data_IF_532346235011
#
_entry.id   IF_532346235011
#
_cell.length_a   1.000
_cell.length_b   1.000
_cell.length_c   1.000
_cell.angle_alpha   90.00
_cell.angle_beta   90.00
_cell.angle_gamma   90.00
#
_symmetry.space_group_name_H-M   'P 1'
#
loop_
_entity.id
_entity.type
_entity.pdbx_description
1 polymer ?
#
# COMPACT_ATOMS: atom_id res chain seq x y z
N UNK A 1 -23.00 5.85 -26.42
CA UNK A 1 -21.67 6.14 -26.32
C UNK A 1 -21.25 6.04 -24.58
N UNK A 2 -20.34 5.46 -23.87
CA UNK A 2 -19.94 5.26 -22.72
C UNK A 2 -19.17 6.38 -22.30
N UNK A 3 -19.78 7.42 -21.20
CA UNK A 3 -18.95 8.51 -20.58
C UNK A 3 -17.27 8.54 -20.17
N UNK A 4 -16.59 9.84 -21.21
CA UNK A 4 -15.00 9.43 -21.18
C UNK A 4 -14.27 9.30 -19.54
N UNK A 5 -15.73 9.40 -18.32
CA UNK A 5 -15.53 9.12 -16.78
C UNK A 5 -15.37 7.74 -16.63
N UNK A 6 -16.39 7.19 -17.30
CA UNK A 6 -16.65 5.65 -17.16
C UNK A 6 -15.51 4.65 -17.55
N UNK A 7 -15.15 4.92 -18.83
CA UNK A 7 -13.54 4.27 -19.17
C UNK A 7 -12.89 4.57 -18.64
N UNK A 8 -12.49 5.77 -17.79
CA UNK A 8 -11.59 6.16 -16.66
C UNK A 8 -11.19 5.20 -15.52
N UNK A 9 -12.19 5.10 -15.54
CA UNK A 9 -12.88 4.56 -13.91
C UNK A 9 -12.75 3.09 -14.36
N UNK A 10 -12.56 2.42 -15.22
CA UNK A 10 -12.97 0.88 -15.63
C UNK A 10 -11.48 0.83 -15.72
N UNK A 11 -10.79 1.20 -16.59
CA UNK A 11 -9.40 0.79 -17.10
C UNK A 11 -8.55 0.79 -15.63
N UNK A 12 -8.59 1.74 -14.93
CA UNK A 12 -8.06 2.27 -13.44
C UNK A 12 -8.33 0.88 -12.70
N UNK A 13 -9.40 0.81 -12.31
CA UNK A 13 -9.86 -0.55 -11.57
C UNK A 13 -9.80 -1.90 -12.31
N UNK A 14 -9.42 -1.92 -13.89
CA UNK A 14 -9.06 -3.37 -14.22
C UNK A 14 -7.19 -3.84 -14.00
N UNK A 15 -7.11 -2.18 -14.29
CA UNK A 15 -5.75 -2.60 -13.94
C UNK A 15 -5.33 -2.84 -12.53
N UNK A 16 -5.87 -2.08 -11.48
CA UNK A 16 -5.40 -2.64 -10.27
C UNK A 16 -5.71 -4.02 -9.97
N UNK A 17 -7.09 -4.39 -10.88
CA UNK A 17 -7.42 -6.02 -9.98
C UNK A 17 -5.78 -7.01 -10.69
N UNK A 18 -5.76 -6.69 -12.11
CA UNK A 18 -4.93 -7.31 -12.91
C UNK A 18 -3.64 -7.83 -12.21
N UNK A 19 -3.32 -6.49 -12.08
CA UNK A 19 -1.77 -5.80 -11.27
C UNK A 19 -1.54 -6.89 -9.82
N UNK A 20 -2.79 -7.18 -9.27
CA UNK A 20 -2.97 -7.63 -7.84
C UNK A 20 -2.88 -9.08 -7.96
N UNK A 21 -4.03 -10.10 -8.81
CA UNK A 21 -3.63 -11.33 -9.94
C UNK A 21 -2.17 -11.66 -9.90
N UNK A 22 -1.90 -10.91 -10.88
CA UNK A 22 -0.35 -11.04 -11.45
C UNK A 22 1.00 -11.11 -10.05
N UNK A 23 0.95 -10.02 -9.11
CA UNK A 23 1.05 -10.37 -7.86
C UNK A 23 1.47 -11.68 -6.98
N UNK A 24 -0.19 -11.54 -6.81
CA UNK A 24 -0.21 -13.53 -6.23
C UNK A 24 0.61 -14.27 -7.30
N UNK A 25 0.27 -14.34 -8.12
CA UNK A 25 0.86 -15.27 -9.32
C UNK A 25 2.58 -15.24 -9.16
N UNK A 26 2.91 -14.04 -8.83
CA UNK A 26 4.50 -14.06 -8.52
C UNK A 26 4.84 -14.88 -7.41
N UNK A 27 3.82 -14.48 -6.45
CA UNK A 27 4.21 -15.02 -5.18
C UNK A 27 4.15 -16.98 -4.89
N UNK A 28 3.05 -17.17 -5.71
CA UNK A 28 2.92 -18.76 -6.04
C UNK A 28 4.05 -19.18 -7.11
N UNK A 29 4.28 -18.84 -7.74
CA UNK A 29 5.29 -19.13 -8.74
C UNK A 29 6.58 -18.81 -7.92
N UNK A 30 7.33 -17.98 -7.22
CA UNK A 30 8.45 -18.30 -5.84
C UNK A 30 8.56 -18.97 -5.32
N UNK A 31 7.21 -19.44 -4.57
CA UNK A 31 6.85 -20.26 -3.19
C UNK A 31 7.43 -22.15 -3.92
N UNK A 32 6.78 -22.21 -5.70
CA UNK A 32 7.04 -23.47 -6.38
C UNK A 32 8.49 -23.85 -6.44
N UNK A 33 9.18 -22.30 -7.10
CA UNK A 33 10.27 -22.49 -7.96
C UNK A 33 11.56 -22.41 -7.12
N UNK A 34 11.30 -21.88 -6.13
CA UNK A 34 12.95 -21.94 -4.69
C UNK A 34 12.46 -22.34 -4.00
N UNK A 35 11.24 -23.28 -4.24
CA UNK A 35 10.71 -23.86 -2.82
C UNK A 35 10.60 -22.93 -1.37
N UNK A 36 9.86 -23.73 0.01
CA UNK A 36 9.83 -23.14 1.23
C UNK A 36 11.09 -22.62 1.55
N UNK A 37 12.53 -23.00 1.96
CA UNK A 37 13.10 -22.56 2.81
C UNK A 37 13.89 -20.91 1.34
N UNK A 38 14.13 -21.21 0.75
CA UNK A 38 14.21 -19.70 -0.59
C UNK A 38 13.76 -19.12 -0.42
N UNK A 39 12.30 -19.50 -0.88
CA UNK A 39 11.68 -17.93 -0.55
C UNK A 39 11.15 -17.41 0.61
N UNK A 40 11.23 -17.87 2.01
CA UNK A 40 11.27 -17.15 3.15
C UNK A 40 12.77 -16.39 3.40
N UNK A 41 13.95 -16.99 2.84
CA UNK A 41 15.42 -15.81 2.26
C UNK A 41 14.55 -14.81 1.36
N UNK A 42 14.00 -15.35 0.02
CA UNK A 42 14.03 -13.95 -0.71
C UNK A 42 13.05 -13.21 0.26
N UNK A 43 11.67 -13.46 0.71
CA UNK A 43 10.62 -13.06 1.80
C UNK A 43 11.67 -12.12 2.60
N UNK A 44 12.16 -12.48 3.04
CA UNK A 44 13.39 -11.41 3.91
C UNK A 44 13.65 -10.56 3.69
N UNK A 45 14.43 -10.73 2.60
CA UNK A 45 15.46 -9.45 1.43
C UNK A 45 14.03 -8.52 0.91
N UNK A 46 13.56 -8.70 0.56
CA UNK A 46 12.27 -8.00 -0.09
C UNK A 46 11.41 -7.05 0.94
N UNK A 47 11.01 -7.81 2.30
CA UNK A 47 10.77 -7.24 3.50
C UNK A 47 11.79 -6.61 3.96
N UNK A 48 12.93 -6.47 4.32
CA UNK A 48 13.96 -5.29 4.39
C UNK A 48 14.08 -4.39 3.80
N UNK A 49 14.27 -4.52 2.28
CA UNK A 49 13.97 -3.71 0.87
C UNK A 49 13.03 -2.78 1.29
N UNK A 50 11.96 -3.48 0.91
CA UNK A 50 10.56 -2.80 1.40
C UNK A 50 10.44 -1.85 2.70
N UNK A 51 10.58 -1.96 3.73
CA UNK A 51 10.71 -1.19 4.75
C UNK A 51 11.55 -0.26 4.81
N UNK A 52 12.64 -0.35 4.50
CA UNK A 52 14.00 0.79 4.64
C UNK A 52 13.24 1.89 3.25
N UNK A 53 12.62 1.03 2.40
CA UNK A 53 11.86 1.65 1.07
C UNK A 53 10.91 2.62 1.37
N UNK A 54 9.76 2.22 2.57
CA UNK A 54 8.83 2.80 2.86
C UNK A 54 9.02 3.86 3.96
N UNK A 55 10.17 3.50 4.91
CA UNK A 55 10.61 4.52 5.56
C UNK A 55 11.34 5.86 4.82
N UNK A 56 11.99 5.54 4.24
CA UNK A 56 12.83 6.48 3.21
C UNK A 56 11.74 7.21 2.08
N UNK A 57 10.63 6.27 1.56
CA UNK A 57 9.98 6.91 0.94
C UNK A 57 9.10 8.52 1.31
N UNK A 58 9.53 9.34 0.65
CA UNK A 58 8.26 10.92 0.72
C UNK A 58 7.14 10.74 -0.13
N UNK A 59 6.15 10.28 0.27
CA UNK A 59 5.05 10.34 -0.45
C UNK A 59 4.30 11.65 -1.31
N UNK A 60 5.48 12.11 -2.36
CA UNK A 60 5.41 13.18 -2.99
C UNK A 60 4.46 13.21 -4.09
N UNK A 61 4.09 11.75 -4.49
CA UNK A 61 3.28 11.64 -5.90
C UNK A 61 2.00 12.34 -5.28
N UNK A 62 1.35 12.51 -4.33
CA UNK A 62 -0.12 13.16 -4.06
C UNK A 62 0.11 14.74 -4.20
N UNK A 63 1.32 15.24 -3.77
CA UNK A 63 1.78 16.57 -3.31
C UNK A 63 1.77 16.91 -5.09
N UNK A 64 2.49 16.26 -5.89
CA UNK A 64 3.12 16.61 -7.47
C UNK A 64 1.81 16.88 -8.44
N UNK A 65 0.85 15.65 -7.47
CA UNK A 65 -0.78 15.92 -8.72
C UNK A 65 -1.25 17.28 -8.21
N UNK A 66 -1.53 16.75 -6.71
CA UNK A 66 -2.42 18.02 -6.45
C UNK A 66 -2.22 19.74 -6.68
N UNK A 67 -0.47 20.04 -6.71
CA UNK A 67 -0.02 21.70 -7.11
C UNK A 67 0.22 21.05 -8.52
N UNK A 68 0.26 20.11 -8.83
CA UNK A 68 0.25 20.01 -10.72
C UNK A 68 -1.04 20.45 -11.39
N UNK A 69 -2.06 19.86 -10.64
CA UNK A 69 -3.43 20.17 -11.47
C UNK A 69 -3.38 22.23 -10.86
N UNK A 70 -3.07 22.51 -9.75
CA UNK A 70 -3.19 23.74 -9.10
C UNK A 70 -2.39 24.87 -10.52
N UNK A 71 -1.16 24.52 -10.68
CA UNK A 71 -0.51 25.11 -11.60
C UNK A 71 -0.87 24.96 -13.01
N UNK A 72 -1.18 24.19 -13.69
CA UNK A 72 -1.95 24.11 -14.59
C UNK A 72 -2.88 24.61 -15.06
N UNK A 73 -4.03 24.42 -14.25
CA UNK A 73 -5.24 25.47 -13.99
C UNK A 73 -4.94 27.10 -14.22
N UNK A 74 -3.62 27.69 -13.78
CA UNK A 74 -3.49 29.00 -13.57
C UNK A 74 -2.40 29.15 -14.65
N UNK A 75 -2.34 28.20 -15.68
CA UNK A 75 -0.75 28.46 -16.48
C UNK A 75 0.14 29.05 -16.24
N UNK A 76 0.49 28.17 -15.37
CA UNK A 76 1.91 28.88 -14.42
C UNK A 76 3.05 27.51 -14.62
N UNK A 77 3.16 27.48 -15.28
CA UNK A 77 4.30 27.08 -16.61
C UNK A 77 5.55 26.61 -15.80
N UNK A 78 6.01 27.60 -15.21
CA UNK A 78 7.75 27.93 -14.55
C UNK A 78 7.31 27.18 -13.00
N UNK A 79 6.41 27.47 -11.90
CA UNK A 79 6.50 26.69 -10.89
C UNK A 79 5.93 25.34 -11.51
N UNK A 80 4.91 24.98 -12.29
CA UNK A 80 5.14 23.47 -12.68
C UNK A 80 6.08 22.83 -12.56
N UNK A 81 6.73 23.28 -13.75
CA UNK A 81 8.06 22.67 -14.18
C UNK A 81 8.54 22.50 -13.18
N UNK A 82 9.01 23.48 -11.88
CA UNK A 82 9.83 23.52 -10.84
C UNK A 82 9.53 22.28 -9.64
N UNK A 83 7.58 22.13 -9.56
CA UNK A 83 7.55 21.35 -9.01
C UNK A 83 7.56 19.88 -9.19
N UNK A 84 8.01 19.47 -10.34
CA UNK A 84 8.00 17.67 -10.98
C UNK A 84 9.88 17.63 -10.81
N UNK A 85 10.72 18.88 -11.15
CA UNK A 85 12.15 18.77 -10.60
C UNK A 85 12.11 18.49 -9.12
N UNK A 86 11.36 19.38 -8.39
CA UNK A 86 11.58 19.18 -6.84
C UNK A 86 11.18 17.93 -6.38
N UNK A 87 10.34 17.37 -7.04
CA UNK A 87 9.61 16.58 -6.39
C UNK A 87 10.45 15.15 -6.76
N UNK A 88 11.33 15.10 -8.20
CA UNK A 88 12.25 14.06 -8.66
C UNK A 88 13.31 13.99 -7.47
N UNK A 89 13.94 15.28 -7.07
CA UNK A 89 14.92 15.59 -6.48
C UNK A 89 14.86 15.00 -4.69
N UNK A 90 13.47 15.17 -4.22
CA UNK A 90 13.07 14.59 -2.86
C UNK A 90 13.03 12.87 -2.94
N UNK A 91 12.51 12.78 -4.20
CA UNK A 91 12.24 10.99 -4.15
C UNK A 91 13.84 10.59 -4.47
N UNK A 92 14.28 10.95 -5.00
CA UNK A 92 15.94 10.34 -5.47
C UNK A 92 16.68 10.52 -3.97
N UNK A 93 16.40 11.60 -3.58
CA UNK A 93 16.88 11.84 -1.85
C UNK A 93 16.50 10.31 -0.63
N UNK A 94 15.19 10.40 -0.82
CA UNK A 94 14.67 9.32 -0.14
C UNK A 94 15.33 7.99 -0.64
N UNK A 95 15.39 7.98 -2.02
CA UNK A 95 15.57 6.19 -2.61
C UNK A 95 17.19 5.86 -2.40
N UNK A 96 18.30 7.39 -2.27
CA UNK A 96 19.67 7.22 -1.77
C UNK A 96 19.43 6.81 -0.19
N UNK A 97 19.00 7.77 0.66
CA UNK A 97 18.86 6.71 2.01
C UNK A 97 18.65 5.75 2.36
N UNK A 98 17.23 5.08 1.50
CA UNK A 98 16.77 3.71 1.45
C UNK A 98 17.73 2.90 1.19
N UNK A 99 18.66 3.04 0.09
CA UNK A 99 19.26 2.37 -0.41
C UNK A 99 20.96 2.32 0.40
N UNK A 100 21.28 3.45 1.02
CA UNK A 100 22.13 3.27 2.31
C UNK A 100 21.91 2.57 3.35
N UNK A 101 20.74 3.01 3.66
CA UNK A 101 20.16 1.83 5.05
C UNK A 101 20.04 0.52 4.43
N UNK A 102 19.75 0.28 3.75
CA UNK A 102 19.88 -1.13 3.42
C UNK A 102 21.34 -1.65 3.16
N UNK A 103 22.29 -1.11 2.82
CA UNK A 103 23.59 -1.25 2.68
C UNK A 103 24.12 -1.28 3.59
N UNK A 104 24.27 -0.46 4.84
CA UNK A 104 24.25 -0.78 5.73
C UNK A 104 23.64 -1.74 6.62
N UNK A 105 22.65 -2.05 6.74
CA UNK A 105 22.01 -3.23 7.22
C UNK A 105 22.75 -4.93 6.55
N UNK A 106 22.98 -4.68 5.23
CA UNK A 106 23.83 -6.16 4.85
C UNK A 106 24.63 -6.58 5.52
N UNK A 107 25.76 -5.91 6.00
CA UNK A 107 26.85 -6.49 6.39
C UNK A 107 26.23 -7.29 7.86
N UNK A 108 25.36 -7.10 8.39
CA UNK A 108 24.81 -7.57 9.79
C UNK A 108 23.73 -8.14 9.73
N UNK A 109 23.31 -8.65 8.30
CA UNK A 109 22.28 -9.71 7.80
C UNK A 109 22.33 -11.02 8.36
N UNK A 110 23.93 -11.69 8.31
CA UNK A 110 24.09 -12.81 9.04
C UNK A 110 24.12 -13.10 10.24
N UNK A 111 24.66 -11.86 11.00
CA UNK A 111 23.92 -11.86 12.59
C UNK A 111 22.64 -11.62 12.80
N UNK A 112 21.59 -11.07 12.31
CA UNK A 112 20.08 -10.82 12.54
C UNK A 112 19.41 -12.33 12.67
N UNK A 113 19.54 -12.47 10.85
CA UNK A 113 19.03 -13.72 10.06
C UNK A 113 19.68 -15.27 10.15
N UNK A 114 21.18 -14.87 10.74
CA UNK A 114 21.97 -16.43 10.87
C UNK A 114 21.90 -16.65 9.48
N UNK A 115 22.21 -16.53 8.40
CA UNK A 115 22.53 -16.45 7.39
C UNK A 115 22.98 -15.47 6.09
N UNK A 116 23.79 -15.99 5.03
CA UNK A 116 24.33 -15.48 4.14
C UNK A 116 23.46 -14.57 3.03
N UNK A 117 22.99 -13.49 3.63
CA UNK A 117 22.03 -12.93 2.96
C UNK A 117 22.36 -10.95 2.67
N UNK A 118 23.93 -11.38 2.96
CA UNK A 118 24.34 -9.89 2.41
C UNK A 118 24.59 -8.94 0.94
N UNK A 119 24.95 -10.12 0.37
CA UNK A 119 24.99 -10.46 -1.13
C UNK A 119 24.00 -9.76 -1.66
N UNK A 120 22.49 -10.47 -1.47
CA UNK A 120 21.10 -10.50 -2.17
C UNK A 120 20.68 -8.95 -1.26
N UNK A 121 20.55 -8.62 -0.06
CA UNK A 121 20.31 -7.52 -0.13
C UNK A 121 21.35 -5.95 -0.29
N UNK A 122 21.96 -6.49 -0.34
CA UNK A 122 22.91 -5.24 -1.33
C UNK A 122 22.87 -4.86 -2.28
N UNK A 123 22.21 -5.93 -3.57
CA UNK A 123 21.99 -6.06 -4.21
C UNK A 123 20.61 -5.55 -4.82
N UNK A 124 19.52 -5.64 -3.78
CA UNK A 124 18.31 -4.94 -3.40
C UNK A 124 18.56 -3.52 -3.02
N UNK A 125 19.50 -3.14 -2.12
CA UNK A 125 19.25 -1.59 -2.27
C UNK A 125 19.25 -0.81 -3.59
N UNK A 126 19.57 -2.23 -4.96
CA UNK A 126 19.32 -1.02 -6.27
C UNK A 126 17.83 -0.35 -6.32
N UNK A 127 16.95 -1.77 -5.80
CA UNK A 127 15.60 -1.30 -5.85
C UNK A 127 14.97 0.11 -6.01
N UNK A 128 15.21 0.94 -4.71
CA UNK A 128 14.59 2.07 -4.19
C UNK A 128 15.14 3.32 -5.20
N UNK A 129 16.37 3.08 -5.90
CA UNK A 129 16.98 4.01 -6.65
C UNK A 129 16.46 3.75 -8.24
N UNK A 130 16.30 2.45 -9.00
CA UNK A 130 15.44 2.29 -10.03
C UNK A 130 13.90 2.43 -9.80
N UNK A 131 13.24 2.45 -8.45
CA UNK A 131 12.34 3.30 -8.60
C UNK A 131 11.69 4.49 -8.51
N UNK A 132 12.75 5.13 -8.30
CA UNK A 132 12.90 6.86 -7.28
C UNK A 132 11.65 7.59 -8.70
N UNK A 133 12.35 7.81 -9.82
CA UNK A 133 11.26 8.27 -11.36
C UNK A 133 10.11 7.74 -11.23
N UNK A 134 9.58 6.61 -10.87
CA UNK A 134 8.55 5.83 -11.54
C UNK A 134 7.09 6.71 -10.71
N UNK A 135 7.32 7.32 -9.28
CA UNK A 135 6.28 7.98 -9.28
C UNK A 135 5.84 9.13 -9.43
N UNK A 136 6.91 9.95 -9.80
CA UNK A 136 6.91 11.32 -11.08
C UNK A 136 6.64 11.31 -11.96
N UNK A 137 6.77 10.46 -12.77
CA UNK A 137 6.23 9.78 -14.13
C UNK A 137 4.79 9.50 -14.33
N UNK A 138 4.63 8.71 -13.37
CA UNK A 138 3.16 8.63 -12.34
C UNK A 138 2.34 9.77 -12.44
N UNK A 139 2.36 10.54 -11.85
CA UNK A 139 1.63 11.92 -11.43
C UNK A 139 1.89 12.91 -12.48
N UNK A 140 2.93 12.67 -13.45
CA UNK A 140 2.90 13.64 -14.93
C UNK A 140 1.64 13.39 -16.01
N UNK A 141 1.29 11.66 -15.97
CA UNK A 141 0.48 10.57 -16.95
C UNK A 141 -1.18 11.21 -16.04
N UNK A 142 -1.41 11.45 -14.75
CA UNK A 142 -2.05 11.55 -13.92
C UNK A 142 -2.69 13.26 -14.27
N UNK A 143 -1.72 14.30 -14.28
CA UNK A 143 -2.09 15.70 -14.72
C UNK A 143 -2.04 15.96 -16.12
N UNK A 144 -1.85 14.95 -17.14
CA UNK A 144 -1.68 14.61 -18.48
C UNK A 144 -3.22 14.52 -18.40
N UNK A 145 -4.47 13.66 -17.96
CA UNK A 145 -5.32 12.83 -18.00
C UNK A 145 -5.19 11.54 -18.60
N UNK A 146 -4.14 10.81 -18.71
CA UNK A 146 -3.69 9.60 -19.03
C UNK A 146 -3.54 8.35 -17.76
N UNK A 147 -4.89 8.64 -17.33
CA UNK A 147 -5.26 7.19 -16.67
C UNK A 147 -5.16 5.92 -17.03
N UNK A 148 -5.39 5.73 -18.12
CA UNK A 148 -5.14 4.50 -19.42
C UNK A 148 -3.77 3.92 -18.87
N UNK A 149 -2.98 4.40 -19.60
CA UNK A 149 -1.29 4.56 -19.88
C UNK A 149 -1.00 4.04 -17.89
N UNK A 150 -1.36 4.95 -16.99
CA UNK A 150 -1.20 4.62 -15.70
C UNK A 150 -1.16 3.10 -15.59
N UNK A 151 -2.56 2.66 -16.01
CA UNK A 151 -3.21 1.50 -15.57
C UNK A 151 -2.25 0.26 -15.75
N UNK A 152 -2.45 0.55 -17.62
CA UNK A 152 -1.23 -0.10 -18.09
C UNK A 152 -0.08 -0.41 -17.16
N UNK A 153 0.88 0.41 -16.94
CA UNK A 153 2.01 0.30 -16.23
C UNK A 153 1.98 0.23 -15.60
N UNK A 154 1.23 -0.10 -14.55
CA UNK A 154 0.83 -1.15 -13.30
C UNK A 154 0.86 -2.68 -13.59
N UNK A 155 0.14 -2.75 -14.38
CA UNK A 155 0.10 -3.99 -14.82
C UNK A 155 1.41 -5.00 -15.37
N UNK A 156 1.67 -3.86 -16.63
CA UNK A 156 3.12 -4.68 -17.02
C UNK A 156 4.15 -4.63 -15.67
N UNK A 157 4.07 -3.53 -14.66
CA UNK A 157 5.65 -3.56 -13.64
C UNK A 157 4.84 -4.77 -12.73
N UNK A 158 3.72 -5.55 -12.55
CA UNK A 158 3.88 -6.75 -12.27
C UNK A 158 3.73 -7.97 -12.97
N UNK A 159 3.53 -7.77 -14.36
CA UNK A 159 3.88 -8.77 -15.21
C UNK A 159 5.50 -8.94 -15.60
N UNK A 160 6.29 -7.95 -15.49
CA UNK A 160 7.64 -7.83 -15.28
C UNK A 160 8.26 -8.27 -14.18
N UNK A 161 7.32 -8.21 -13.20
CA UNK A 161 7.78 -9.01 -11.60
C UNK A 161 7.43 -10.02 -11.52
N UNK A 162 6.73 -10.65 -12.46
CA UNK A 162 5.99 -12.02 -12.13
C UNK A 162 7.22 -12.79 -13.50
N UNK A 163 7.47 -12.33 -14.28
CA UNK A 163 8.59 -12.70 -15.37
C UNK A 163 10.00 -12.56 -14.83
N UNK A 164 10.64 -12.01 -13.75
CA UNK A 164 11.63 -11.72 -13.31
C UNK A 164 11.64 -13.02 -11.88
N UNK A 165 10.85 -13.25 -11.65
CA UNK A 165 10.71 -14.55 -10.33
C UNK A 165 10.96 -15.84 -11.04
N UNK A 166 9.90 -15.97 -11.96
CA UNK A 166 9.94 -17.05 -13.23
C UNK A 166 11.41 -17.60 -13.30
N UNK A 167 12.31 -16.48 -14.31
CA UNK A 167 13.52 -16.44 -14.58
C UNK A 167 14.24 -16.73 -13.33
N UNK A 168 14.51 -15.87 -12.87
CA UNK A 168 15.41 -15.63 -11.57
C UNK A 168 15.29 -16.79 -10.74
N UNK A 169 14.18 -17.37 -10.28
CA UNK A 169 14.08 -18.73 -9.51
C UNK A 169 15.00 -19.47 -9.78
N UNK A 170 14.96 -19.52 -11.19
CA UNK A 170 16.17 -21.19 -11.63
C UNK A 170 17.27 -20.57 -10.79
N UNK A 171 18.09 -19.20 -10.76
CA UNK A 171 19.55 -19.02 -10.25
C UNK A 171 19.40 -18.77 -8.46
N UNK A 172 18.13 -19.23 -8.28
CA UNK A 172 17.77 -19.02 -6.53
C UNK A 172 17.80 -18.00 -5.92
N UNK A 173 18.31 -17.58 -4.59
CA UNK A 173 17.45 -16.07 -4.20
C UNK A 173 18.27 -15.07 -4.87
N UNK A 174 19.56 -15.24 -4.97
CA UNK A 174 20.04 -13.91 -5.50
C UNK A 174 20.30 -13.73 -7.06
N UNK A 175 19.98 -14.47 -7.98
CA UNK A 175 19.43 -14.69 -9.07
C UNK A 175 17.83 -13.98 -9.09
N UNK A 176 16.81 -14.52 -8.42
CA UNK A 176 15.88 -13.92 -8.46
C UNK A 176 15.92 -12.60 -7.73
N UNK A 177 16.81 -11.70 -6.90
CA UNK A 177 16.89 -10.49 -6.64
C UNK A 177 17.43 -9.84 -7.78
N UNK A 178 18.22 -9.92 -8.48
CA UNK A 178 18.69 -9.64 -9.90
C UNK A 178 17.57 -9.46 -10.80
N UNK A 179 17.05 -10.31 -10.83
CA UNK A 179 16.06 -10.43 -11.90
C UNK A 179 15.34 -9.03 -11.69
N UNK A 180 14.65 -9.19 -10.58
CA UNK A 180 13.68 -8.36 -9.77
C UNK A 180 14.05 -6.48 -10.13
N UNK A 181 15.69 -6.55 -9.82
CA UNK A 181 16.52 -5.39 -9.60
C UNK A 181 16.07 -5.07 -11.38
N UNK A 182 16.53 -5.55 -12.11
CA UNK A 182 16.47 -5.65 -13.73
C UNK A 182 15.04 -4.97 -14.26
N UNK A 183 13.82 -5.88 -13.89
CA UNK A 183 12.64 -5.50 -14.13
C UNK A 183 12.38 -4.41 -13.74
N UNK A 184 13.00 -4.20 -12.54
CA UNK A 184 12.14 -2.76 -11.90
C UNK A 184 12.89 -1.43 -12.76
N UNK A 185 14.12 -2.06 -13.21
CA UNK A 185 15.19 -0.51 -14.18
C UNK A 185 13.90 -0.75 -15.33
N UNK A 186 13.99 -2.05 -15.99
CA UNK A 186 13.03 -1.66 -17.37
C UNK A 186 11.79 -0.97 -17.32
N UNK A 187 10.74 -1.34 -16.36
CA UNK A 187 9.37 -1.31 -15.72
C UNK A 187 9.48 0.67 -15.49
N UNK A 188 10.73 1.27 -14.98
CA UNK A 188 10.52 2.27 -14.73
C UNK A 188 11.33 3.46 -15.54
N UNK A 189 12.38 2.41 -16.84
CA UNK A 189 12.46 3.59 -17.89
C UNK A 189 11.22 3.95 -18.77
N UNK A 190 10.70 2.78 -18.72
CA UNK A 190 9.11 2.31 -19.61
C UNK A 190 8.33 3.76 -19.10
N UNK A 191 7.78 4.21 -17.58
CA UNK A 191 7.07 4.50 -17.60
C UNK A 191 7.67 5.83 -17.39
N UNK A 192 8.99 5.86 -16.92
CA UNK A 192 9.92 7.74 -17.40
C UNK A 192 9.47 8.34 -18.50
N UNK A 193 9.95 7.33 -19.28
CA UNK A 193 10.35 7.58 -21.15
C UNK A 193 8.81 7.92 -21.46
N UNK A 194 7.75 7.79 -20.80
CA UNK A 194 6.31 8.26 -21.27
C UNK A 194 6.05 9.24 -20.38
N UNK A 195 7.01 9.24 -19.14
CA UNK A 195 5.99 10.53 -18.26
C UNK A 195 7.27 12.02 -18.49
N UNK A 196 8.39 11.94 -19.41
CA UNK A 196 9.00 12.72 -19.95
C UNK A 196 8.31 12.95 -21.47
N UNK A 197 7.70 12.12 -21.75
CA UNK A 197 6.56 12.49 -23.29
C UNK A 197 5.84 13.37 -22.71
N UNK A 198 5.07 13.15 -21.71
CA UNK A 198 3.74 13.47 -21.02
C UNK A 198 4.25 15.05 -20.53
N UNK A 199 5.26 15.18 -19.72
CA UNK A 199 5.49 16.52 -19.64
C UNK A 199 5.80 17.76 -20.65
N UNK A 200 7.06 16.96 -21.82
CA UNK A 200 6.88 17.11 -22.72
C UNK A 200 5.79 18.27 -23.78
N UNK A 201 5.05 17.56 -23.36
CA UNK A 201 3.40 17.81 -23.93
C UNK A 201 2.92 19.33 -23.37
N UNK A 202 3.25 19.84 -21.94
CA UNK A 202 2.57 20.88 -21.49
C UNK A 202 3.93 22.35 -21.87
N UNK A 203 3.59 23.54 -21.95
CA UNK A 203 3.87 24.47 -22.32
C UNK A 203 5.21 24.81 -21.56
N UNK A 204 6.06 25.30 -22.34
CA UNK A 204 7.53 25.68 -22.20
C UNK A 204 7.55 26.98 -20.86
N UNK A 205 8.15 26.58 -19.96
CA UNK A 205 7.91 27.88 -19.08
C UNK A 205 9.46 28.13 -18.39
N UNK A 206 10.03 28.86 -18.28
CA UNK A 206 11.05 29.33 -17.09
C UNK A 206 10.85 28.45 -16.01
N UNK A 207 11.77 27.62 -15.83
CA UNK A 207 11.75 27.26 -13.85
C UNK A 207 11.87 28.06 -13.35
N UNK A 208 10.61 28.41 -12.30
CA UNK A 208 10.69 29.58 -11.22
C UNK A 208 10.40 28.78 -9.66
N UNK A 209 10.96 29.43 -8.51
CA UNK A 209 10.26 29.04 -7.31
C UNK A 209 9.32 28.96 -6.85
N UNK A 210 8.85 27.94 -6.28
CA UNK A 210 7.92 27.43 -5.65
C UNK A 210 6.72 28.82 -4.56
N UNK A 211 8.19 29.73 -4.34
CA UNK A 211 7.71 30.88 -3.81
C UNK A 211 7.05 30.41 -2.37
N UNK A 212 5.30 31.50 -2.05
CA UNK A 212 4.73 31.00 -0.88
C UNK A 212 4.19 29.79 -0.77
N UNK A 213 3.99 28.97 -1.86
CA UNK A 213 3.21 27.45 -2.11
C UNK A 213 4.40 26.67 -1.20
N UNK A 214 5.97 27.10 -1.03
CA UNK A 214 7.25 26.21 -0.74
C UNK A 214 6.69 25.43 0.43
N UNK A 215 6.06 26.05 1.48
CA UNK A 215 6.17 25.72 2.60
C UNK A 215 4.67 24.87 2.98
N UNK A 216 3.24 25.44 2.18
CA UNK A 216 2.30 24.51 2.01
C UNK A 216 2.87 22.78 1.11
N UNK A 217 3.37 22.93 0.19
CA UNK A 217 3.91 21.85 -0.24
C UNK A 217 4.75 20.74 0.79
N UNK A 218 5.76 21.34 1.34
CA UNK A 218 6.56 20.67 2.32
C UNK A 218 5.68 20.33 3.39
N UNK A 219 4.55 20.92 3.80
CA UNK A 219 3.66 20.09 5.04
C UNK A 219 2.68 19.16 4.67
N UNK A 220 2.32 19.51 3.53
CA UNK A 220 1.36 18.69 2.92
C UNK A 220 2.34 17.23 2.38
N UNK A 221 3.67 17.34 1.86
CA UNK A 221 4.16 15.80 1.64
C UNK A 221 4.76 15.22 3.40
N UNK A 222 4.87 16.18 3.72
CA UNK A 222 5.10 15.31 5.39
C UNK A 222 4.22 14.74 5.64
N UNK A 223 2.80 15.25 6.09
CA UNK A 223 1.95 14.59 6.84
C UNK A 223 1.39 13.54 5.85
N UNK A 224 1.09 13.79 4.32
CA UNK A 224 0.64 12.57 3.27
C UNK A 224 1.63 11.26 3.71
N UNK A 225 3.08 11.73 3.86
CA UNK A 225 3.86 10.51 3.88
C UNK A 225 4.03 9.80 5.13
N UNK A 226 3.35 10.36 6.48
CA UNK A 226 3.38 9.85 7.81
C UNK A 226 2.34 9.15 7.50
N UNK A 227 1.23 9.18 6.87
CA UNK A 227 -0.38 8.49 6.80
C UNK A 227 -0.12 7.42 5.98
N UNK A 228 1.00 6.82 5.07
CA UNK A 228 1.02 6.06 4.40
C UNK A 228 1.69 5.18 4.50
N UNK A 229 2.87 5.50 5.55
CA UNK A 229 4.09 4.39 5.97
C UNK A 229 3.42 3.70 6.75
N UNK A 230 2.73 3.79 7.62
CA UNK A 230 1.64 3.19 8.87
C UNK A 230 1.60 1.58 8.45
N UNK A 231 0.36 1.72 7.62
CA UNK A 231 -0.27 0.66 7.11
C UNK A 231 0.19 -0.42 6.11
N UNK A 232 1.54 -0.45 5.60
CA UNK A 232 2.18 -1.30 4.72
C UNK A 232 3.18 -2.10 5.87
N UNK A 233 3.51 -0.67 6.74
CA UNK A 233 4.87 -1.35 7.65
C UNK A 233 4.65 -2.31 8.14
N UNK A 234 3.67 -2.79 8.79
CA UNK A 234 2.73 -3.22 9.84
C UNK A 234 3.06 -5.17 9.30
N UNK A 235 2.82 -5.18 8.01
CA UNK A 235 3.25 -6.55 6.83
C UNK A 235 4.87 -6.68 6.85
N UNK A 236 5.61 -5.79 6.75
CA UNK A 236 6.83 -5.64 6.64
C UNK A 236 7.68 -6.40 7.88
N UNK A 237 7.25 -5.34 9.17
CA UNK A 237 7.82 -5.51 10.19
C UNK A 237 7.58 -6.97 10.88
N UNK A 238 6.47 -7.60 10.36
CA UNK A 238 6.02 -8.50 10.94
C UNK A 238 6.95 -9.56 10.16
N UNK A 239 7.04 -9.76 8.98
CA UNK A 239 7.86 -10.45 8.11
C UNK A 239 9.58 -11.08 8.94
N UNK A 240 10.18 -9.67 8.98
CA UNK A 240 11.46 -8.95 9.81
C UNK A 240 11.69 -9.76 10.94
N UNK A 241 10.76 -9.24 11.91
CA UNK A 241 10.65 -10.05 13.36
C UNK A 241 10.08 -11.52 13.22
N UNK A 242 9.68 -12.48 12.53
CA UNK A 242 9.66 -13.16 12.36
C UNK A 242 10.85 -14.02 12.09
N UNK A 243 11.30 -13.06 10.96
CA UNK A 243 12.56 -13.96 10.73
C UNK A 243 14.03 -13.69 11.86
N UNK A 244 13.58 -12.58 12.40
CA UNK A 244 14.70 -12.76 13.48
C UNK A 244 14.71 -13.61 14.72
N UNK A 245 13.52 -14.41 14.69
CA UNK A 245 13.29 -14.81 15.80
C UNK A 245 13.01 -16.74 15.54
N UNK A 246 12.72 -16.59 14.31
CA UNK A 246 12.40 -18.07 13.57
C UNK A 246 13.39 -18.48 12.67
N UNK A 247 12.94 -19.45 11.70
CA UNK A 247 13.84 -19.92 10.65
C UNK A 247 13.38 -19.66 9.51
N UNK A 248 13.52 -19.24 8.29
CA UNK A 248 13.20 -19.32 7.00
C UNK A 248 12.29 -19.57 6.04
N UNK A 249 12.09 -21.25 6.97
CA UNK A 249 10.76 -21.61 6.31
C UNK A 249 9.15 -21.00 7.65
N UNK A 250 9.41 -20.40 8.77
CA UNK A 250 8.65 -20.50 9.46
C UNK A 250 8.84 -18.74 8.50
N UNK A 251 9.60 -18.06 8.32
CA UNK A 251 9.21 -17.26 7.35
C UNK A 251 8.03 -17.25 6.02
N UNK A 252 8.25 -18.24 5.40
CA UNK A 252 7.69 -18.78 4.08
C UNK A 252 6.34 -18.95 4.25
N UNK A 253 6.07 -19.50 5.53
CA UNK A 253 4.73 -20.10 6.26
C UNK A 253 4.00 -19.05 6.49
N UNK A 254 4.79 -18.00 6.99
CA UNK A 254 4.00 -17.14 7.83
C UNK A 254 3.57 -15.40 5.93
N UNK A 255 4.40 -15.64 5.30
CA UNK A 255 4.14 -14.88 3.92
C UNK A 255 2.88 -15.60 3.27
N UNK A 256 2.75 -17.23 3.36
CA UNK A 256 1.66 -17.75 2.55
C UNK A 256 0.67 -17.81 3.04
N UNK A 257 0.78 -17.75 4.78
CA UNK A 257 -0.22 -17.28 5.57
C UNK A 257 -1.59 -16.70 5.45
N UNK A 258 -0.50 -15.17 5.05
CA UNK A 258 -0.82 -13.49 4.80
C UNK A 258 -1.70 -13.69 3.34
N UNK A 259 -1.97 -14.49 2.16
CA UNK A 259 -2.59 -14.77 1.16
C UNK A 259 -4.19 -14.50 1.39
N UNK A 260 -5.07 -15.06 2.57
CA UNK A 260 -6.21 -14.55 2.09
C UNK A 260 -6.29 -13.09 3.02
N UNK A 261 -5.67 -12.46 3.82
CA UNK A 261 -5.98 -11.00 4.33
C UNK A 261 -5.50 -9.94 2.47
N UNK A 262 -4.02 -10.20 2.22
CA UNK A 262 -4.15 -9.65 0.62
C UNK A 262 -5.12 -9.38 -0.16
N UNK A 263 -6.15 -10.81 -0.76
CA UNK A 263 -6.45 -11.26 -1.05
C UNK A 263 -8.09 -10.47 -0.91
N UNK A 264 -8.46 -10.51 0.58
CA UNK A 264 -9.52 -9.82 1.18
C UNK A 264 -9.49 -8.20 0.64
N UNK A 265 -8.27 -7.98 1.13
CA UNK A 265 -8.40 -5.87 0.83
C UNK A 265 -7.92 -5.79 -0.28
N UNK A 266 -7.78 -6.45 -1.67
CA UNK A 266 -7.57 -6.22 -3.38
C UNK A 266 -9.31 -5.82 -3.28
N UNK A 267 -9.55 -7.45 -3.32
CA UNK A 267 -11.87 -7.22 -3.19
C UNK A 267 -12.06 -5.88 -2.86
N UNK A 268 -11.58 -5.62 -1.71
CA UNK A 268 -12.18 -4.97 -0.68
C UNK A 268 -12.09 -3.34 -1.28
N UNK A 269 -11.42 -3.23 -1.83
CA UNK A 269 -10.39 -1.78 -2.38
C UNK A 269 -11.96 -0.73 -3.30
N UNK A 270 -12.71 -1.20 -4.15
CA UNK A 270 -13.18 -0.33 -4.73
C UNK A 270 -14.51 0.11 -3.60
N UNK A 271 -15.06 -1.34 -3.04
CA UNK A 271 -15.97 -0.36 -2.10
C UNK A 271 -15.57 0.04 -0.92
N UNK A 272 -14.52 0.59 -0.97
CA UNK A 272 -13.79 1.50 0.69
C UNK A 272 -13.78 2.67 -0.35
N UNK A 273 -13.53 3.13 -2.00
CA UNK A 273 -12.99 4.43 -2.59
C UNK A 273 -14.90 4.64 -3.03
N UNK A 274 -16.06 3.56 -3.48
CA UNK A 274 -17.30 4.16 -3.43
C UNK A 274 -17.71 5.11 -1.82
N UNK A 275 -17.60 4.01 -0.58
CA UNK A 275 -18.00 4.65 0.52
C UNK A 275 -16.97 5.76 0.39
N UNK A 276 -16.17 5.69 0.96
CA UNK A 276 -15.21 6.99 0.91
C UNK A 276 -15.48 8.41 0.44
N UNK A 277 -16.41 8.33 -1.05
CA UNK A 277 -16.95 9.57 -1.89
C UNK A 277 -18.40 9.47 -0.90
N UNK A 278 -18.80 8.48 -1.15
CA UNK A 278 -20.51 8.84 -0.28
C UNK A 278 -20.60 9.43 0.75
N UNK A 279 -19.33 9.01 1.64
CA UNK A 279 -19.12 9.46 3.34
C UNK A 279 -19.20 11.18 3.36
N UNK A 280 -17.75 11.52 2.38
CA UNK A 280 -17.33 12.73 2.44
C UNK A 280 -18.49 13.82 1.85
N UNK A 281 -19.44 13.45 0.85
CA UNK A 281 -20.38 13.82 0.08
C UNK A 281 -21.80 14.33 0.98
N UNK A 282 -21.75 13.19 2.04
CA UNK A 282 -23.16 13.20 3.03
C UNK A 282 -22.63 14.47 4.00
N UNK A 283 -21.18 14.03 4.51
CA UNK A 283 -20.50 15.17 5.70
C UNK A 283 -20.53 16.62 5.05
N UNK A 284 -19.93 17.07 3.94
CA UNK A 284 -19.98 18.21 3.58
C UNK A 284 -21.21 18.85 3.13
N UNK A 285 -22.65 17.86 2.79
CA UNK A 285 -23.72 18.52 2.49
C UNK A 285 -24.39 18.65 4.06
N UNK A 286 -23.83 18.27 5.56
CA UNK A 286 -23.98 18.42 6.71
C UNK A 286 -25.23 17.01 6.83
N UNK A 287 -25.10 16.19 6.36
CA UNK A 287 -26.17 15.05 6.46
C UNK A 287 -25.08 14.10 7.40
N UNK A 288 -24.44 14.02 8.41
CA UNK A 288 -23.88 13.45 9.01
C UNK A 288 -24.45 11.72 9.32
N UNK A 289 -25.39 12.12 9.98
CA UNK A 289 -26.69 11.03 10.15
C UNK A 289 -27.12 10.03 8.97
N UNK A 290 -26.85 9.90 7.87
CA UNK A 290 -26.43 9.22 6.32
C UNK A 290 -25.40 8.71 6.62
N UNK A 291 -24.11 9.26 6.59
CA UNK A 291 -22.88 8.77 6.39
C UNK A 291 -22.52 7.53 7.68
N UNK A 292 -23.38 7.84 8.98
CA UNK A 292 -23.36 6.82 10.12
C UNK A 292 -24.15 5.74 9.50
N UNK A 293 -25.38 5.96 8.80
CA UNK A 293 -25.99 5.21 8.41
C UNK A 293 -25.74 3.77 7.13
N UNK A 294 -24.20 4.69 6.73
CA UNK A 294 -23.75 4.26 5.64
C UNK A 294 -22.65 3.00 6.56
N UNK A 295 -22.10 3.58 6.86
CA UNK A 295 -20.78 2.68 8.13
C UNK A 295 -21.87 1.47 8.58
N UNK A 296 -22.65 1.76 9.38
CA UNK A 296 -23.46 0.68 9.81
C UNK A 296 -23.93 -0.29 9.09
N UNK A 297 -24.19 0.09 8.14
CA UNK A 297 -24.78 -1.23 6.43
C UNK A 297 -23.85 -1.63 6.48
N UNK A 298 -22.55 -0.63 5.75
CA UNK A 298 -21.39 -1.35 5.29
C UNK A 298 -20.97 -2.51 6.09
N UNK A 299 -20.54 -2.01 7.89
CA UNK A 299 -20.18 -3.50 8.67
C UNK A 299 -21.20 -4.57 8.64
N UNK A 300 -22.64 -4.33 9.16
CA UNK A 300 -23.56 -5.12 9.10
C UNK A 300 -23.37 -6.58 7.37
N UNK A 301 -23.00 -5.67 6.58
CA UNK A 301 -23.11 -6.42 5.81
C UNK A 301 -21.61 -7.37 4.89
N UNK A 302 -20.97 -6.61 5.42
CA UNK A 302 -19.70 -7.18 5.48
C UNK A 302 -19.75 -8.38 6.56
N UNK A 303 -19.36 -7.86 7.97
CA UNK A 303 -19.56 -9.15 9.15
C UNK A 303 -20.77 -10.12 8.44
N UNK A 304 -22.03 -10.00 8.13
CA UNK A 304 -22.70 -11.19 7.51
C UNK A 304 -22.33 -12.08 6.24
N UNK A 305 -21.14 -11.35 4.97
CA UNK A 305 -20.47 -11.79 4.04
C UNK A 305 -19.51 -12.60 4.69
N UNK A 306 -18.72 -11.90 5.72
CA UNK A 306 -17.28 -12.84 6.56
C UNK A 306 -17.34 -13.83 7.24
N UNK A 307 -19.23 -13.68 7.81
CA UNK A 307 -19.44 -15.36 8.66
C UNK A 307 -19.61 -15.72 7.61
N UNK A 308 -20.23 -15.59 6.37
CA UNK A 308 -20.72 -17.06 5.05
C UNK A 308 -19.83 -17.26 4.58
N UNK A 309 -18.87 -17.00 4.36
CA UNK A 309 -17.74 -16.74 3.61
C UNK A 309 -16.70 -17.93 4.78
N UNK A 310 -16.31 -16.98 5.92
CA UNK A 310 -15.17 -17.79 6.89
C UNK A 310 -15.53 -19.43 7.12
N UNK A 311 -16.64 -19.98 7.30
CA UNK A 311 -16.53 -21.10 7.46
C UNK A 311 -16.28 -22.09 6.44
N UNK A 312 -16.74 -22.07 5.14
CA UNK A 312 -16.46 -22.86 3.89
C UNK A 312 -15.08 -21.97 3.56
N UNK A 313 -14.24 -21.37 3.87
CA UNK A 313 -12.78 -21.22 3.33
C UNK A 313 -12.07 -21.68 4.77
N UNK A 314 -12.18 -21.72 5.99
CA UNK A 314 -11.52 -22.12 6.68
C UNK A 314 -11.36 -24.07 6.20
N UNK A 315 -12.86 -24.90 6.20
CA UNK A 315 -12.60 -26.65 5.62
C UNK A 315 -12.07 -26.67 4.10
N UNK A 316 -11.91 -25.64 3.79
CA UNK A 316 -10.99 -25.70 2.48
C UNK A 316 -10.09 -25.08 2.44
N UNK A 317 -9.32 -24.56 3.64
CA UNK A 317 -7.59 -23.97 3.53
C UNK A 317 -6.91 -24.83 3.28
N UNK A 318 -6.66 -26.17 3.51
CA UNK A 318 -5.65 -27.19 3.57
C UNK A 318 -5.08 -27.39 2.04
N UNK A 319 -7.09 -27.79 1.28
CA UNK A 319 -6.51 -27.95 0.69
C UNK A 319 -6.31 -26.86 -0.96
N UNK A 320 -6.79 -25.29 -0.74
CA UNK A 320 -6.04 -23.97 -1.00
C UNK A 320 -4.57 -23.81 -0.90
N UNK A 321 -4.24 -24.35 0.04
CA UNK A 321 -2.56 -23.93 0.51
C UNK A 321 -2.29 -24.73 -0.56
N UNK A 322 -2.42 -26.10 -0.09
CA UNK A 322 -1.40 -27.06 -1.02
C UNK A 322 -1.80 -27.16 -2.58
N UNK A 323 -3.08 -27.08 -3.18
CA UNK A 323 -3.29 -26.63 -4.47
C UNK A 323 -2.23 -25.51 -4.96
N UNK A 324 -2.42 -24.13 -4.22
CA UNK A 324 -1.88 -22.88 -4.69
C UNK A 324 -0.53 -23.12 -4.55
N UNK A 325 -0.28 -23.64 -3.87
CA UNK A 325 1.16 -23.36 -3.74
C UNK A 325 2.19 -24.57 -3.17
N UNK A 326 1.36 -25.86 -3.51
CA UNK A 326 2.05 -26.86 -3.49
C UNK A 326 2.23 -27.44 -1.90
N UNK A 327 2.85 -28.88 -2.02
CA UNK A 327 2.39 -29.81 -0.34
C UNK A 327 3.38 -29.33 0.15
N UNK A 328 4.30 -28.83 -0.14
CA UNK A 328 5.83 -28.30 1.33
C UNK A 328 5.16 -27.15 1.81
N UNK A 329 4.55 -26.52 1.68
CA UNK A 329 3.09 -25.29 1.72
C UNK A 329 2.09 -25.68 3.11
N UNK A 330 1.80 -26.69 3.37
CA UNK A 330 1.04 -27.15 4.05
C UNK A 330 1.02 -26.92 5.66
N UNK A 331 2.13 -26.74 5.94
CA UNK A 331 2.46 -26.61 7.22
C UNK A 331 1.39 -24.83 7.66
N UNK A 332 1.82 -24.41 6.43
CA UNK A 332 0.65 -22.97 6.77
C UNK A 332 -0.09 -22.99 7.07
N UNK A 333 -1.42 -23.91 6.98
CA UNK A 333 -2.66 -24.28 6.51
C UNK A 333 -3.26 -23.18 7.86
N UNK A 334 -2.66 -23.54 9.03
CA UNK A 334 -3.46 -23.19 10.74
C UNK A 334 -3.00 -21.82 10.81
N UNK A 335 -1.52 -20.89 10.72
CA UNK A 335 -1.16 -19.32 10.25
C UNK A 335 -2.49 -19.35 9.40
N UNK A 336 -2.96 -19.71 8.08
CA UNK A 336 -3.70 -19.13 7.40
C UNK A 336 -5.12 -18.88 7.67
N UNK A 337 -5.68 -19.79 8.44
CA UNK A 337 -6.99 -19.78 8.89
C UNK A 337 -6.91 -18.82 9.93
N UNK A 338 -5.68 -18.45 10.98
CA UNK A 338 -6.14 -17.86 11.52
C UNK A 338 -6.49 -15.96 10.48
N UNK A 339 -4.87 -15.98 9.66
CA UNK A 339 -5.26 -14.89 8.66
C UNK A 339 -6.52 -14.80 8.18
N UNK A 340 -7.32 -15.91 7.52
CA UNK A 340 -8.58 -15.36 7.22
C UNK A 340 -9.88 -14.56 8.47
N UNK A 341 -9.33 -15.35 9.28
CA UNK A 341 -10.02 -14.13 10.54
C UNK A 341 -9.55 -12.43 10.76
N UNK A 342 -8.36 -13.13 10.38
CA UNK A 342 -7.87 -11.19 10.86
C UNK A 342 -7.96 -10.49 9.40
N UNK A 343 -8.43 -10.97 7.98
CA UNK A 343 -8.90 -10.87 6.72
C UNK A 343 -10.56 -10.39 7.22
N UNK A 344 -11.26 -11.32 7.71
CA UNK A 344 -12.49 -10.97 8.28
C UNK A 344 -12.78 -9.79 9.28
N UNK A 345 -12.42 -9.46 10.31
CA UNK A 345 -12.19 -8.36 11.34
C UNK A 345 -11.56 -6.92 10.33
N UNK A 346 -10.53 -6.94 9.55
CA UNK A 346 -10.32 -5.83 8.65
C UNK A 346 -11.26 -5.59 7.49
N UNK A 347 -12.24 -6.83 7.05
CA UNK A 347 -12.98 -6.07 6.18
C UNK A 347 -14.49 -5.50 6.79
N UNK A 348 -14.83 -6.04 7.85
CA UNK A 348 -15.52 -5.66 8.87
C UNK A 348 -15.53 -4.10 9.24
N UNK A 349 -14.17 -4.04 9.73
CA UNK A 349 -13.61 -2.40 9.71
C UNK A 349 -12.89 -1.39 9.07
N UNK A 350 -13.20 -1.66 7.74
CA UNK A 350 -12.83 -1.90 6.35
C UNK A 350 -12.99 -0.08 6.47
N UNK A 351 -14.32 0.90 7.04
CA UNK A 351 -14.69 1.94 6.75
C UNK A 351 -13.90 2.70 7.45
N UNK A 352 -13.11 2.07 8.06
CA UNK A 352 -12.04 3.10 9.22
C UNK A 352 -10.98 3.80 8.46
N UNK A 353 -10.82 3.13 7.42
CA UNK A 353 -10.25 3.45 6.67
C UNK A 353 -9.78 5.15 6.16
N UNK A 354 -11.67 5.19 5.80
CA UNK A 354 -12.32 6.55 4.88
C UNK A 354 -13.08 7.72 5.90
N UNK A 355 -13.77 7.15 7.12
CA UNK A 355 -14.74 7.45 7.77
C UNK A 355 -13.71 8.85 8.69
N UNK A 356 -12.70 8.39 9.26
CA UNK A 356 -12.15 9.58 9.88
C UNK A 356 -11.91 10.49 8.73
N UNK A 357 -11.29 10.43 7.84
CA UNK A 357 -10.83 11.45 7.06
C UNK A 357 -12.01 12.56 6.77
N UNK A 358 -13.35 11.51 6.43
CA UNK A 358 -14.62 12.10 5.79
C UNK A 358 -15.03 13.14 6.55
N UNK A 359 -15.05 12.37 8.05
CA UNK A 359 -15.33 13.76 9.69
C UNK A 359 -14.15 14.42 9.65
N UNK A 360 -12.75 14.77 9.07
CA UNK A 360 -11.94 15.74 9.36
C UNK A 360 -11.09 15.08 10.46
N UNK A 361 -11.42 14.14 10.95
CA UNK A 361 -10.20 13.83 12.08
C UNK A 361 -9.31 12.62 11.70
N UNK A 362 -8.10 12.90 11.00
CA UNK A 362 -7.48 11.71 10.40
C UNK A 362 -6.63 11.51 11.59
N UNK A 363 -6.30 11.77 12.54
CA UNK A 363 -5.56 11.52 14.14
C UNK A 363 -6.27 10.03 14.74
N UNK A 364 -7.84 10.18 14.54
CA UNK A 364 -8.10 8.79 14.98
C UNK A 364 -7.42 7.82 14.27
N UNK A 365 -7.63 7.51 12.90
CA UNK A 365 -6.82 6.58 12.39
C UNK A 365 -5.60 5.97 13.04
N UNK A 366 -4.78 7.65 12.94
CA UNK A 366 -3.24 7.35 13.48
C UNK A 366 -3.07 6.80 15.16
N UNK A 367 -4.07 7.21 15.74
CA UNK A 367 -4.05 6.30 17.22
C UNK A 367 -4.21 5.22 16.82
N UNK A 368 -5.32 4.48 16.21
CA UNK A 368 -5.97 3.15 15.86
C UNK A 368 -4.74 1.97 15.72
N UNK A 369 -4.24 2.50 14.34
CA UNK A 369 -3.29 1.88 13.98
C UNK A 369 -1.97 1.85 14.70
N UNK A 370 -1.48 3.13 15.67
CA UNK A 370 -0.35 3.11 16.48
C UNK A 370 -0.62 1.98 17.50
N UNK A 371 -1.66 1.99 18.17
CA UNK A 371 -2.69 0.71 19.13
C UNK A 371 -1.90 -0.50 18.43
N UNK A 372 -2.70 -0.52 17.12
CA UNK A 372 -2.49 -1.77 16.58
C UNK A 372 -0.63 -2.37 16.68
N UNK A 373 -0.16 -1.45 16.23
CA UNK A 373 1.78 -1.62 15.99
C UNK A 373 2.05 -1.61 17.63
N UNK A 374 1.67 -1.18 18.34
CA UNK A 374 2.19 -1.14 19.91
C UNK A 374 1.77 -2.92 20.73
N UNK A 375 0.49 -3.45 20.01
CA UNK A 375 0.38 -4.38 20.74
C UNK A 375 1.21 -5.52 19.93
N UNK A 376 0.89 -5.50 18.87
CA UNK A 376 1.59 -6.44 17.53
C UNK A 376 2.92 -6.48 17.67
N UNK A 377 3.74 -5.43 17.91
CA UNK A 377 5.19 -5.77 18.03
C UNK A 377 6.02 -7.07 19.30
N UNK A 378 5.26 -6.66 20.98
CA UNK A 378 5.71 -7.87 21.62
C UNK A 378 5.28 -8.89 21.40
N UNK A 379 3.81 -8.87 21.16
CA UNK A 379 3.17 -9.99 21.20
C UNK A 379 3.57 -10.72 19.77
N UNK A 380 4.06 -10.18 19.14
CA UNK A 380 4.59 -11.02 17.75
C UNK A 380 5.83 -11.61 17.95
N UNK A 381 7.04 -10.85 18.89
CA UNK A 381 8.47 -11.91 19.58
C UNK A 381 7.72 -13.06 20.39
N UNK A 382 7.15 -12.63 21.45
CA UNK A 382 6.63 -14.02 22.22
C UNK A 382 6.00 -15.04 21.54
N UNK A 383 5.22 -14.54 20.85
CA UNK A 383 4.22 -15.57 19.92
C UNK A 383 5.27 -16.49 18.92
N UNK A 384 5.60 -15.74 17.68
CA UNK A 384 6.44 -16.33 16.99
C UNK A 384 7.46 -17.14 17.26
N UNK A 385 8.15 -16.61 18.15
CA UNK A 385 9.12 -17.53 18.81
C UNK A 385 8.97 -18.90 19.58
N UNK A 386 7.89 -19.05 20.33
CA UNK A 386 7.17 -20.15 21.09
C UNK A 386 6.51 -21.22 19.68
N UNK A 387 5.57 -20.33 18.39
CA UNK A 387 5.09 -21.24 17.59
C UNK A 387 5.16 -21.11 16.27
N UNK A 388 5.98 -20.06 16.32
CA UNK A 388 6.44 -20.33 14.53
C UNK A 388 5.90 -19.34 13.49
N UNK A 389 5.11 -19.26 12.58
CA UNK A 389 4.35 -19.07 11.63
C UNK A 389 3.06 -18.74 12.27
N UNK A 390 2.71 -19.75 12.83
CA UNK A 390 1.01 -20.12 13.87
C UNK A 390 1.03 -19.13 14.74
N UNK A 391 2.61 -18.78 15.55
CA UNK A 391 2.04 -17.92 16.80
C UNK A 391 1.99 -16.42 15.87
N UNK A 392 2.88 -16.25 14.88
CA UNK A 392 3.10 -15.02 14.50
C UNK A 392 1.63 -14.27 13.80
N UNK A 393 0.74 -15.24 13.49
CA UNK A 393 -0.66 -15.03 12.92
C UNK A 393 -1.40 -15.31 14.11
N UNK A 394 -1.43 -16.14 15.04
CA UNK A 394 -2.46 -15.40 16.40
C UNK A 394 -1.47 -13.85 17.28
N UNK A 395 -0.31 -13.39 16.68
CA UNK A 395 -0.24 -11.81 17.17
C UNK A 395 -0.49 -11.06 16.35
N UNK A 396 -0.95 -11.34 15.21
CA UNK A 396 -1.92 -10.53 14.11
C UNK A 396 -3.11 -10.08 14.53
N UNK A 397 -3.57 -11.75 14.94
CA UNK A 397 -4.97 -11.97 14.87
C UNK A 397 -5.76 -10.76 16.49
N UNK A 398 -4.52 -11.22 17.30
CA UNK A 398 -4.56 -10.51 18.53
C UNK A 398 -4.24 -8.64 18.57
N UNK A 399 -3.29 -8.13 17.43
CA UNK A 399 -3.15 -6.92 17.17
C UNK A 399 -4.47 -6.18 16.47
N UNK A 400 -5.52 -7.61 15.30
CA UNK A 400 -6.07 -6.86 14.97
C UNK A 400 -7.74 -6.90 15.93
N UNK A 401 -7.62 -7.77 16.91
CA UNK A 401 -8.93 -7.18 18.20
C UNK A 401 -8.88 -5.99 18.52
N UNK A 402 -6.94 -5.65 19.28
CA UNK A 402 -6.99 -4.83 19.51
C UNK A 402 -7.64 -3.42 18.86
N UNK A 403 -7.29 -2.93 17.76
CA UNK A 403 -7.44 -2.09 16.79
C UNK A 403 -8.94 -2.12 16.41
N UNK A 404 -9.52 -3.51 16.50
CA UNK A 404 -11.16 -3.58 16.11
C UNK A 404 -11.88 -2.82 17.75
N UNK A 405 -11.20 -3.23 19.09
CA UNK A 405 -11.93 -2.76 20.41
C UNK A 405 -11.65 -1.09 20.64
N UNK A 406 -10.23 -0.75 19.79
CA UNK A 406 -10.15 0.74 19.59
C UNK A 406 -11.40 1.28 19.50
N UNK A 407 -11.65 0.96 17.79
CA UNK A 407 -12.15 1.62 17.08
C UNK A 407 -13.70 1.30 17.82
N UNK A 408 -13.95 0.41 18.55
CA UNK A 408 -15.48 0.24 19.18
C UNK A 408 -15.49 1.39 20.11
N UNK A 409 -14.41 1.31 20.61
CA UNK A 409 -14.43 2.49 21.86
C UNK A 409 -14.80 4.06 21.21
N UNK A 410 -13.86 4.02 20.21
CA UNK A 410 -14.02 5.21 19.38
C UNK A 410 -15.42 6.08 18.99
N UNK A 411 -15.75 4.80 18.11
CA UNK A 411 -17.24 5.13 18.05
C UNK A 411 -18.12 5.08 18.67
N UNK A 412 -18.25 4.54 19.79
CA UNK A 412 -19.24 5.16 21.27
C UNK A 412 -19.11 6.29 21.13
N UNK A 413 -17.97 6.60 21.58
CA UNK A 413 -17.50 8.27 22.02
C UNK A 413 -17.77 9.42 20.67
N UNK A 414 -17.61 8.79 19.53
CA UNK A 414 -17.95 10.06 18.59
C UNK A 414 -19.50 10.32 18.13
N UNK A 415 -20.54 8.91 18.78
CA UNK A 415 -21.69 8.91 18.61
C UNK A 415 -22.32 9.83 19.76
N UNK A 416 -21.84 9.45 21.39
CA UNK A 416 -22.29 10.01 22.21
C UNK A 416 -21.64 12.01 22.34
N UNK A 417 -20.80 12.16 21.55
CA UNK A 417 -20.25 13.60 21.12
C UNK A 417 -21.23 14.15 20.14
N UNK A 418 -22.26 13.95 19.73
CA UNK A 418 -22.86 14.87 18.86
C UNK A 418 -22.79 16.28 18.36
N UNK A 419 -21.89 17.24 19.25
CA UNK A 419 -21.79 18.78 19.22
C UNK A 419 -20.34 18.54 18.27
N UNK A 420 -19.22 17.04 18.61
CA UNK A 420 -18.30 17.17 17.85
C UNK A 420 -18.53 16.74 15.99
N UNK A 421 -19.28 16.03 16.07
CA UNK A 421 -20.03 16.08 14.69
C UNK A 421 -20.54 17.25 13.72
N UNK A 422 -21.73 17.99 14.68
CA UNK A 422 -22.37 19.09 14.43
C UNK A 422 -20.84 20.09 14.09
N UNK A 423 -19.77 20.18 14.54
CA UNK A 423 -18.65 21.25 15.01
C UNK A 423 -18.62 20.94 13.16
N UNK A 424 -18.00 19.60 12.75
CA UNK A 424 -17.02 19.12 11.86
C UNK A 424 -17.81 19.19 10.29
N UNK A 425 -19.17 19.37 11.08
CA UNK A 425 -20.09 19.65 9.27
C UNK A 425 -20.61 21.13 9.39
N UNK A 426 -20.09 21.89 10.43
CA UNK A 426 -20.33 23.71 10.30
C UNK A 426 -18.77 24.13 9.84
N UNK A 427 -17.81 23.41 10.14
CA UNK A 427 -16.44 24.21 9.19
C UNK A 427 -16.44 23.06 7.83
N UNK A 428 -16.29 24.65 6.96
CA UNK A 428 -16.16 23.74 5.65
C UNK A 428 -15.01 23.66 5.58
N UNK A 429 -14.18 22.63 5.34
CA UNK A 429 -12.70 22.37 5.37
C UNK A 429 -12.50 23.77 4.17
N UNK A 430 -12.06 24.66 4.32
CA UNK A 430 -11.81 25.57 3.56
C UNK A 430 -10.94 24.91 1.92
N UNK A 431 -11.36 24.31 1.27
CA UNK A 431 -11.34 24.21 -0.27
C UNK A 431 -11.81 25.83 -0.97
N UNK A 432 -10.74 26.27 -1.18
CA UNK A 432 -11.17 28.16 -1.11
C UNK A 432 -12.13 28.06 -2.09
N UNK A 433 -13.09 28.56 -1.70
CA UNK A 433 -14.55 28.41 -2.67
C UNK A 433 -13.91 29.52 -3.97
N UNK A 434 -13.76 28.82 -5.01
CA UNK A 434 -13.68 29.48 -6.78
C UNK A 434 -12.83 28.21 -7.08
N UNK A 435 -13.79 27.76 -7.75
CA UNK A 435 -13.39 26.45 -8.99
C UNK A 435 -14.88 25.87 -9.34
N UNK A 436 -15.65 26.86 -9.58
CA UNK A 436 -16.86 26.09 -10.56
C UNK A 436 -15.88 25.44 -11.79
N UNK A 437 -16.08 23.88 -12.23
CA UNK A 437 -15.52 23.72 -12.85
C UNK A 437 -16.02 24.17 -14.12
N UNK A 438 -15.23 24.34 -15.21
CA UNK A 438 -15.56 24.89 -16.76
C UNK A 438 -16.71 23.97 -16.95
N UNK A 439 -18.24 24.16 -17.74
CA UNK A 439 -19.23 23.59 -18.24
C UNK A 439 -18.25 22.80 -19.04
N UNK A 440 -18.64 21.62 -19.30
CA UNK A 440 -17.93 21.11 -20.97
C UNK A 440 -18.52 21.55 -21.92
N UNK A 441 -17.95 21.44 -22.79
CA UNK A 441 -18.47 22.08 -24.25
C UNK A 441 -18.85 20.65 -24.98
N UNK A 442 -20.24 21.13 -25.59
CA UNK A 442 -21.21 20.34 -26.15
C UNK A 442 -20.49 19.33 -27.33
#
# INVERSE_FOLDING_TARGET
>A
MRSPVFWRRSSTAAGVYLSAVLGFLGSVVAVRELGIYDFGLLSLVLAASGFFQIVADVTVEEAVVKYGFRYAAREDWGRFRRLFRAGLELKLAGAVLGAAAIALLAPFAHAIWGRGLALPLLISALIPLAQAPEGIASAALIVHGRYDVRAAFLVLTMALRLGAIAIGATFGVTGTVIALVVARIVATAAIGGVGIVALGRFPRGRSEPLGDDRAGFRRFVVHSSLGSVLSPMRGLLGTLVVGAVTDPQQVAYFRVAQAPEAASASLTAPARLILFAEQTADVERGRGDRAYRAVRRYMLGAAAISAAVLLPLMLLMPALVRTIFGTRAGPATDAARIFLLVAAIQVVWGWTKSFPISIGRPELRLLAQGAEIVVLTPTLVVLASAYGATGAAAAFAIAAAAFAAVWTVLAVRLRRDRRAFAIATRKPIGFGSGTSFPDEPQ
#
